data_IF_273336755966
#
_entry.id   IF_273336755966
#
_cell.length_a   1.000
_cell.length_b   1.000
_cell.length_c   1.000
_cell.angle_alpha   90.00
_cell.angle_beta   90.00
_cell.angle_gamma   90.00
#
_symmetry.space_group_name_H-M   'P 1'
#
loop_
_entity.id
_entity.type
_entity.pdbx_description
1 polymer ?
#
# COMPACT_ATOMS: atom_id res chain seq x y z
N UNK A 1 12.11 -7.54 -5.72
CA UNK A 1 11.29 -7.41 -4.94
C UNK A 1 9.97 -7.82 -5.49
N UNK A 2 9.55 -8.80 -4.78
CA UNK A 2 7.80 -9.50 -5.59
C UNK A 2 7.07 -8.84 -5.58
N UNK A 3 6.57 -7.99 -4.84
CA UNK A 3 5.64 -7.10 -3.66
C UNK A 3 5.69 -6.09 -3.38
N UNK A 4 4.65 -5.03 -3.52
CA UNK A 4 4.71 -3.32 -2.78
C UNK A 4 5.10 -3.68 -1.51
N UNK A 5 5.69 -3.43 -1.00
CA UNK A 5 5.58 -2.74 0.62
C UNK A 5 3.98 -2.52 1.11
N UNK A 6 3.49 -2.12 0.81
CA UNK A 6 1.87 -1.96 0.91
C UNK A 6 1.38 -3.31 0.99
N UNK A 7 0.94 -4.16 -0.01
CA UNK A 7 0.29 -5.28 -0.10
C UNK A 7 1.22 -6.37 0.83
N UNK A 8 2.57 -6.32 1.09
CA UNK A 8 3.39 -6.90 2.07
C UNK A 8 3.13 -6.71 3.31
N UNK A 9 2.50 -5.08 3.95
CA UNK A 9 2.20 -5.10 5.20
C UNK A 9 0.66 -5.41 5.55
N UNK A 10 0.07 -5.41 4.78
CA UNK A 10 -0.83 -6.20 4.56
C UNK A 10 -0.90 -7.77 5.25
N UNK A 11 0.02 -8.52 4.33
CA UNK A 11 0.06 -9.80 4.74
C UNK A 11 0.46 -10.21 6.15
N UNK A 12 1.84 -9.71 6.48
CA UNK A 12 2.24 -9.70 7.67
C UNK A 12 1.16 -9.23 8.70
N UNK A 13 0.49 -7.65 8.44
CA UNK A 13 -1.02 -7.71 10.15
C UNK A 13 -1.72 -8.85 9.76
N UNK A 14 -1.98 -9.16 8.86
CA UNK A 14 -3.13 -10.46 8.75
C UNK A 14 -3.02 -11.69 9.19
N UNK A 15 -1.23 -12.37 9.35
CA UNK A 15 -0.84 -12.63 9.60
C UNK A 15 -0.40 -12.80 11.06
N UNK A 16 -0.19 -11.62 11.84
CA UNK A 16 0.11 -11.46 12.94
C UNK A 16 -1.18 -11.82 13.70
N UNK A 17 -2.45 -11.40 12.85
CA UNK A 17 -3.69 -11.16 13.74
C UNK A 17 -4.24 -13.06 13.67
N UNK A 18 -3.42 -13.63 12.66
CA UNK A 18 -3.93 -14.91 12.89
C UNK A 18 -3.06 -15.66 13.90
N UNK A 19 -1.85 -15.43 14.36
CA UNK A 19 -0.98 -15.71 15.28
C UNK A 19 -1.73 -15.76 16.70
N UNK A 20 -2.17 -13.89 16.84
CA UNK A 20 -2.75 -13.58 18.05
C UNK A 20 -4.24 -14.17 18.35
N UNK A 21 -4.89 -14.12 17.41
CA UNK A 21 -6.03 -15.64 17.78
C UNK A 21 -5.80 -16.90 18.31
N UNK A 22 -4.44 -17.68 17.95
CA UNK A 22 -4.14 -18.73 19.08
C UNK A 22 -3.92 -18.32 20.90
N UNK A 23 -3.08 -16.95 20.40
CA UNK A 23 -2.45 -16.90 21.58
C UNK A 23 -3.90 -16.18 22.70
N UNK A 24 -4.19 -15.67 22.10
CA UNK A 24 -5.84 -15.16 23.15
C UNK A 24 -6.30 -16.66 23.36
N UNK A 25 -6.54 -17.72 22.49
CA UNK A 25 -7.20 -18.70 22.90
C UNK A 25 -6.67 -19.94 23.67
N UNK A 26 -5.49 -19.84 23.90
CA UNK A 26 -4.26 -20.41 24.73
C UNK A 26 -4.24 -19.46 26.36
N UNK A 27 -4.19 -18.43 26.20
CA UNK A 27 -4.17 -17.10 27.07
C UNK A 27 -5.38 -17.49 28.02
N UNK A 28 -6.57 -17.48 27.53
CA UNK A 28 -7.92 -18.03 28.24
C UNK A 28 -8.60 -18.99 28.58
N UNK A 29 -7.59 -20.20 27.74
CA UNK A 29 -7.15 -21.39 28.57
C UNK A 29 -7.03 -21.66 29.76
N UNK A 30 -5.81 -20.81 29.96
CA UNK A 30 -4.90 -20.88 31.27
C UNK A 30 -5.25 -20.30 32.35
N UNK A 31 -5.97 -19.19 31.56
CA UNK A 31 -6.77 -18.22 33.00
C UNK A 31 -7.89 -18.96 33.63
N UNK A 32 -8.79 -20.04 32.88
CA UNK A 32 -10.12 -20.74 32.92
C UNK A 32 -9.18 -21.78 34.22
N UNK A 33 -7.99 -22.18 33.98
CA UNK A 33 -7.69 -23.50 34.84
C UNK A 33 -6.43 -23.43 35.85
N UNK A 34 -5.66 -21.97 35.77
CA UNK A 34 -4.91 -21.59 36.61
C UNK A 34 -5.16 -20.02 37.64
N UNK A 35 -4.82 -19.05 37.29
CA UNK A 35 -4.81 -18.08 37.36
C UNK A 35 -4.88 -17.09 36.61
N UNK A 36 -5.46 -15.83 36.47
CA UNK A 36 -5.36 -14.09 35.91
C UNK A 36 -3.87 -13.83 35.59
N UNK A 37 -3.04 -13.92 36.70
CA UNK A 37 -1.52 -14.00 36.15
C UNK A 37 -0.87 -14.57 35.43
N UNK A 38 -1.09 -15.90 35.25
CA UNK A 38 -0.39 -17.14 34.31
C UNK A 38 -0.98 -16.67 32.69
N UNK A 39 -2.24 -16.34 33.06
CA UNK A 39 -3.11 -16.42 31.79
C UNK A 39 -2.25 -15.03 31.31
N UNK A 40 -2.06 -13.53 31.73
CA UNK A 40 -1.55 -12.92 31.32
C UNK A 40 0.18 -12.70 30.92
N UNK A 41 0.60 -13.67 31.25
CA UNK A 41 1.69 -13.70 31.09
C UNK A 41 2.08 -14.95 29.54
N UNK A 42 1.40 -16.00 29.36
CA UNK A 42 0.91 -16.02 27.95
C UNK A 42 0.72 -15.61 26.82
N UNK A 43 -0.53 -14.40 27.51
CA UNK A 43 -0.60 -13.68 26.22
C UNK A 43 0.71 -12.17 25.86
N UNK A 44 0.94 -11.98 27.00
CA UNK A 44 2.00 -11.12 26.40
C UNK A 44 3.46 -12.09 25.49
N UNK A 45 3.92 -13.34 26.13
CA UNK A 45 4.66 -14.27 25.52
C UNK A 45 4.19 -14.48 24.36
N UNK A 46 3.16 -14.78 23.99
CA UNK A 46 2.79 -15.61 22.63
C UNK A 46 2.33 -13.95 22.08
N UNK A 47 2.18 -12.97 22.29
CA UNK A 47 1.88 -11.32 21.47
C UNK A 47 3.30 -11.15 20.73
N UNK A 48 4.43 -11.41 21.82
CA UNK A 48 5.76 -10.85 21.62
C UNK A 48 6.40 -11.79 20.60
N UNK A 49 6.13 -13.06 20.50
CA UNK A 49 6.76 -14.39 19.43
C UNK A 49 5.90 -13.86 18.45
N UNK A 50 4.36 -13.86 18.68
CA UNK A 50 3.68 -13.47 17.61
C UNK A 50 4.21 -11.91 16.16
N UNK A 51 4.57 -11.61 16.93
CA UNK A 51 5.11 -10.29 16.42
C UNK A 51 6.76 -10.04 15.90
N UNK A 52 7.52 -11.27 16.51
CA UNK A 52 8.66 -11.34 15.97
C UNK A 52 8.45 -12.38 14.98
N UNK A 53 8.15 -13.65 14.85
CA UNK A 53 7.43 -13.86 13.36
C UNK A 53 7.06 -13.23 12.46
N UNK A 54 6.51 -12.16 12.58
CA UNK A 54 6.03 -11.53 11.96
C UNK A 54 6.69 -10.73 11.15
N UNK A 55 7.33 -10.30 11.59
CA UNK A 55 9.18 -9.33 11.31
C UNK A 55 9.59 -9.96 10.58
N UNK A 56 9.81 -11.02 11.19
CA UNK A 56 11.33 -12.26 10.47
C UNK A 56 10.74 -12.73 9.08
N UNK A 57 9.38 -13.12 8.57
CA UNK A 57 8.95 -13.38 7.85
C UNK A 57 8.35 -12.55 6.95
N UNK A 58 9.47 -13.03 5.51
CA UNK A 58 10.01 -12.02 4.33
C UNK A 58 9.12 -12.43 3.00
N UNK A 59 8.76 -13.18 3.12
CA UNK A 59 7.96 -14.31 1.81
C UNK A 59 6.13 -14.69 2.29
N UNK A 60 5.23 -14.76 1.88
CA UNK A 60 4.09 -15.07 1.89
C UNK A 60 4.15 -16.10 0.36
N UNK A 61 3.51 -17.33 0.35
CA UNK A 61 3.43 -17.90 -0.36
C UNK A 61 2.07 -17.62 -1.47
N UNK A 62 2.01 -17.21 -2.30
CA UNK A 62 0.85 -17.05 -3.21
C UNK A 62 -0.11 -18.15 -3.36
N UNK A 63 -1.69 -18.03 -2.77
CA UNK A 63 -2.51 -18.58 -2.88
C UNK A 63 -2.54 -19.73 -4.17
N UNK A 64 -3.31 -20.66 -3.86
CA UNK A 64 -2.94 -21.97 -4.80
C UNK A 64 -3.73 -21.61 -6.05
N UNK A 65 -3.30 -21.65 -7.06
CA UNK A 65 -3.21 -21.02 -8.44
C UNK A 65 -4.63 -21.68 -8.97
N UNK A 66 -5.13 -22.60 -9.12
CA UNK A 66 -6.37 -24.10 -9.56
C UNK A 66 -7.39 -23.31 -8.42
N UNK A 67 -7.78 -23.32 -7.33
CA UNK A 67 -8.35 -23.76 -6.71
C UNK A 67 -9.14 -21.56 -6.64
N UNK A 68 -7.81 -21.12 -6.55
CA UNK A 68 -7.96 -19.63 -6.26
C UNK A 68 -8.64 -19.00 -7.61
N UNK A 69 -8.24 -19.45 -8.93
CA UNK A 69 -8.87 -19.23 -10.20
C UNK A 69 -10.09 -19.43 -10.29
N UNK A 70 -10.38 -20.82 -9.89
CA UNK A 70 -12.12 -21.04 -9.98
C UNK A 70 -12.93 -20.05 -9.17
N UNK A 71 -12.58 -20.21 -7.66
CA UNK A 71 -13.29 -19.24 -6.99
C UNK A 71 -13.51 -17.88 -7.73
N UNK A 72 -12.37 -16.92 -8.50
CA UNK A 72 -12.67 -15.83 -9.11
C UNK A 72 -13.60 -16.17 -9.84
N UNK A 73 -13.35 -17.00 -11.16
CA UNK A 73 -14.15 -17.19 -12.12
C UNK A 73 -15.57 -17.21 -11.56
N UNK A 74 -16.13 -17.77 -10.75
CA UNK A 74 -17.46 -17.86 -10.13
C UNK A 74 -17.64 -16.70 -9.35
N UNK A 75 -16.53 -15.68 -8.36
CA UNK A 75 -17.06 -14.80 -7.76
C UNK A 75 -17.38 -13.45 -9.37
N UNK A 76 -16.85 -13.13 -10.41
CA UNK A 76 -17.03 -12.51 -11.29
C UNK A 76 -18.33 -12.40 -12.19
N UNK A 77 -18.75 -13.68 -12.13
CA UNK A 77 -20.28 -14.15 -12.58
C UNK A 77 -21.37 -13.58 -12.04
N UNK A 78 -20.65 -13.75 -10.13
CA UNK A 78 -22.01 -13.16 -9.59
C UNK A 78 -21.50 -11.76 -9.27
N UNK A 79 -20.69 -10.83 -9.15
CA UNK A 79 -20.13 -9.74 -9.00
C UNK A 79 -19.45 -8.61 -9.88
N UNK A 80 -19.89 -8.12 -10.80
CA UNK A 80 -19.20 -6.76 -11.42
C UNK A 80 -19.26 -5.59 -10.97
N UNK A 81 -18.71 -5.83 -9.58
CA UNK A 81 -18.50 -4.39 -8.98
C UNK A 81 -17.48 -4.03 -9.50
N UNK A 82 -16.80 -2.33 -9.68
CA UNK A 82 -15.35 -2.18 -9.86
C UNK A 82 -14.55 -2.92 -8.86
N UNK A 83 -14.89 -2.88 -7.28
CA UNK A 83 -13.98 -3.44 -6.21
C UNK A 83 -13.70 -5.11 -6.57
N UNK A 84 -14.63 -5.32 -7.45
CA UNK A 84 -14.17 -7.04 -7.44
C UNK A 84 -13.71 -7.44 -8.93
N UNK A 85 -13.55 -6.43 -9.75
CA UNK A 85 -12.88 -6.31 -11.26
C UNK A 85 -11.57 -5.62 -10.72
N UNK A 86 -11.12 -4.97 -10.61
CA UNK A 86 -10.07 -4.35 -9.60
C UNK A 86 -9.20 -5.36 -8.87
N UNK A 87 -9.77 -6.08 -8.28
CA UNK A 87 -9.16 -7.23 -7.31
C UNK A 87 -8.74 -8.47 -8.15
N UNK A 88 -10.04 -8.85 -9.02
CA UNK A 88 -9.39 -10.11 -10.24
C UNK A 88 -8.21 -9.50 -11.01
N UNK A 89 -7.97 -8.10 -11.49
CA UNK A 89 -7.19 -7.53 -12.58
C UNK A 89 -5.49 -7.85 -11.49
N UNK A 90 -6.12 -7.35 -10.30
CA UNK A 90 -4.95 -7.37 -9.54
C UNK A 90 -3.83 -9.05 -9.26
N UNK A 91 -4.99 -9.61 -9.34
CA UNK A 91 -5.01 -11.24 -8.94
C UNK A 91 -4.05 -12.02 -10.42
N UNK A 92 -4.66 -11.49 -11.34
CA UNK A 92 -3.87 -11.88 -12.59
C UNK A 92 -2.89 -11.27 -12.79
N UNK A 93 -2.58 -9.91 -12.52
CA UNK A 93 -1.05 -9.62 -13.05
C UNK A 93 -0.23 -10.37 -11.81
N UNK A 94 -0.70 -10.21 -10.67
CA UNK A 94 0.52 -10.61 -9.18
C UNK A 94 0.20 -12.22 -9.00
N UNK A 95 -0.53 -12.66 -9.10
CA UNK A 95 -0.45 -14.48 -9.06
C UNK A 95 -0.23 -15.02 -10.37
N UNK A 96 -1.31 -14.87 -11.03
CA UNK A 96 -0.91 -15.59 -12.20
C UNK A 96 0.12 -15.16 -13.72
N UNK A 97 0.49 -13.87 -13.10
CA UNK A 97 1.79 -12.94 -13.95
C UNK A 97 0.90 -13.02 -15.45
N UNK A 98 -0.28 -12.97 -15.91
CA UNK A 98 -0.98 -12.49 -16.81
C UNK A 98 -0.98 -11.32 -17.23
N UNK A 99 -0.48 -10.17 -17.23
CA UNK A 99 -0.60 -8.66 -17.43
C UNK A 99 -1.50 -8.55 -18.42
N UNK A 100 -1.12 -8.85 -19.62
CA UNK A 100 -2.14 -8.99 -20.47
C UNK A 100 -3.48 -9.17 -20.25
N UNK A 101 -3.94 -9.87 -19.18
CA UNK A 101 -5.60 -10.53 -19.45
C UNK A 101 -5.98 -9.47 -18.33
N UNK A 102 -4.88 -8.64 -17.57
CA UNK A 102 -5.36 -8.24 -16.04
C UNK A 102 -5.30 -6.61 -16.49
N UNK A 103 -4.82 -6.39 -17.97
CA UNK A 103 -5.06 -4.65 -18.71
C UNK A 103 -6.12 -4.67 -19.21
N UNK A 104 -6.22 -6.09 -20.25
CA UNK A 104 -7.76 -6.24 -21.18
C UNK A 104 -9.01 -6.22 -20.38
N UNK A 105 -8.94 -6.54 -18.98
CA UNK A 105 -9.98 -6.63 -18.04
C UNK A 105 -10.49 -5.15 -17.78
N UNK A 106 -9.30 -4.35 -17.20
CA UNK A 106 -9.39 -3.59 -16.66
C UNK A 106 -10.03 -2.53 -17.58
N UNK A 107 -9.30 -2.28 -19.26
CA UNK A 107 -9.54 -1.74 -20.34
C UNK A 107 -11.21 -1.64 -20.43
N UNK A 108 -11.83 -2.78 -20.29
CA UNK A 108 -12.59 -3.47 -20.35
C UNK A 108 -14.09 -2.31 -19.61
N UNK A 109 -13.72 -2.15 -18.27
CA UNK A 109 -14.57 -1.33 -17.80
C UNK A 109 -14.05 0.14 -17.21
N UNK A 110 -13.11 0.58 -18.30
CA UNK A 110 -12.36 1.86 -18.29
C UNK A 110 -14.20 3.00 -18.45
N UNK A 111 -14.28 2.94 -19.20
CA UNK A 111 -15.47 3.74 -19.41
C UNK A 111 -16.34 3.85 -18.03
N UNK A 112 -16.32 2.87 -17.37
CA UNK A 112 -17.43 3.30 -15.98
C UNK A 112 -16.71 4.72 -15.05
N UNK A 113 -15.21 4.94 -15.41
CA UNK A 113 -14.52 5.83 -14.80
C UNK A 113 -14.34 6.16 -13.25
N UNK A 114 -14.70 4.61 -13.06
CA UNK A 114 -14.56 4.46 -11.54
C UNK A 114 -12.94 4.25 -11.51
N UNK A 115 -12.68 5.03 -9.65
CA UNK A 115 -10.92 5.08 -9.43
C UNK A 115 -10.19 4.44 -9.24
N UNK A 116 -11.13 3.26 -8.56
CA UNK A 116 -10.44 2.32 -8.45
C UNK A 116 -10.42 1.11 -9.79
N UNK A 117 -10.44 0.99 -10.88
CA UNK A 117 -10.00 0.53 -11.90
C UNK A 117 -9.12 1.08 -12.44
N UNK A 118 -9.66 2.85 -12.76
CA UNK A 118 -8.62 3.65 -13.14
C UNK A 118 -6.97 3.37 -12.78
N UNK A 119 -6.96 3.62 -11.12
CA UNK A 119 -6.05 3.57 -10.35
C UNK A 119 -5.15 2.22 -10.59
N UNK A 120 -5.88 0.71 -10.37
CA UNK A 120 -5.34 -0.41 -10.45
C UNK A 120 -4.35 -0.31 -12.07
N UNK A 121 -5.34 0.11 -12.81
CA UNK A 121 -4.92 0.13 -14.11
C UNK A 121 -3.46 1.01 -14.57
N UNK A 122 -3.52 2.06 -13.66
CA UNK A 122 -2.74 3.00 -13.83
C UNK A 122 -1.48 2.43 -13.23
N UNK A 123 -1.79 2.02 -12.21
CA UNK A 123 -0.44 1.36 -11.53
C UNK A 123 0.45 -0.13 -12.23
N UNK A 124 -0.93 -0.62 -12.76
CA UNK A 124 -0.53 -1.93 -13.69
C UNK A 124 0.56 -1.90 -14.53
N UNK A 125 0.01 -0.16 -15.30
CA UNK A 125 0.14 -0.01 -16.75
C UNK A 125 1.92 0.79 -16.16
N UNK A 126 2.32 1.36 -15.14
CA UNK A 126 3.36 2.18 -14.49
C UNK A 126 4.76 1.03 -14.40
N UNK A 127 4.71 -0.31 -13.88
CA UNK A 127 4.94 -1.86 -14.08
C UNK A 127 5.14 -1.93 -15.26
N UNK A 128 4.59 -2.14 -16.08
CA UNK A 128 4.69 -2.64 -17.32
C UNK A 128 5.33 -1.52 -18.17
N UNK A 129 6.27 -0.43 -17.58
CA UNK A 129 6.87 0.58 -18.54
C UNK A 129 6.01 1.63 -19.17
N UNK A 130 4.67 1.67 -19.11
CA UNK A 130 3.76 2.28 -19.75
C UNK A 130 3.28 3.49 -19.53
N UNK A 131 4.14 4.29 -18.54
CA UNK A 131 4.09 5.32 -17.88
C UNK A 131 3.23 6.24 -18.84
N UNK A 132 3.36 7.02 -19.46
CA UNK A 132 2.67 7.65 -20.27
C UNK A 132 1.22 7.38 -20.50
N UNK A 133 0.91 6.22 -20.78
CA UNK A 133 -0.57 5.42 -21.27
C UNK A 133 -0.75 5.39 -19.59
N UNK A 134 -0.01 5.05 -18.76
CA UNK A 134 -0.99 5.28 -17.49
C UNK A 134 -1.17 6.53 -16.80
N UNK A 135 -0.40 7.96 -17.26
CA UNK A 135 -0.81 9.32 -16.83
C UNK A 135 -2.25 9.78 -17.50
N UNK A 136 -2.09 9.29 -19.04
CA UNK A 136 -3.03 9.75 -19.66
C UNK A 136 -4.49 9.46 -18.99
N UNK A 137 -4.81 8.35 -18.86
CA UNK A 137 -5.93 7.47 -18.21
C UNK A 137 -6.08 7.88 -16.73
N UNK A 138 -5.40 8.35 -16.20
CA UNK A 138 -5.36 9.10 -14.91
C UNK A 138 -5.81 10.40 -14.22
N UNK A 139 -5.50 11.28 -15.68
CA UNK A 139 -5.78 12.49 -15.83
C UNK A 139 -7.02 12.53 -16.19
N UNK A 140 -7.33 12.45 -17.64
CA UNK A 140 -8.59 11.97 -18.36
C UNK A 140 -10.31 11.58 -17.27
N UNK A 141 -9.92 10.80 -16.41
CA UNK A 141 -10.69 10.41 -15.24
C UNK A 141 -11.72 11.62 -14.28
N UNK A 142 -12.71 11.99 -14.37
CA UNK A 142 -13.59 13.32 -14.18
C UNK A 142 -13.00 13.49 -12.78
N UNK A 143 -12.59 12.58 -11.49
CA UNK A 143 -11.68 12.49 -10.30
C UNK A 143 -10.83 12.76 -10.05
N UNK A 144 -9.72 12.63 -11.21
CA UNK A 144 -8.63 12.84 -11.06
C UNK A 144 -7.92 14.02 -10.12
N UNK A 145 -8.83 15.00 -9.87
CA UNK A 145 -7.98 15.84 -8.97
C UNK A 145 -8.94 16.07 -7.25
N UNK A 146 -9.35 15.23 -7.28
CA UNK A 146 -10.42 15.22 -5.92
C UNK A 146 -10.12 13.66 -4.82
N UNK A 147 -10.01 12.58 -5.91
CA UNK A 147 -10.17 11.40 -5.41
C UNK A 147 -8.53 11.48 -4.90
N UNK A 148 -8.27 11.22 -3.84
CA UNK A 148 -7.16 10.85 -3.00
C UNK A 148 -6.00 9.73 -4.01
N UNK A 149 -6.75 8.97 -4.10
CA UNK A 149 -5.88 7.47 -4.48
C UNK A 149 -5.46 7.66 -6.13
N UNK A 150 -6.39 8.55 -7.07
CA UNK A 150 -5.94 8.91 -8.25
C UNK A 150 -5.13 9.98 -8.00
N UNK A 151 -5.12 10.67 -7.35
CA UNK A 151 -4.30 11.66 -6.91
C UNK A 151 -2.56 11.24 -6.47
N UNK A 152 -2.76 10.02 -5.62
CA UNK A 152 -1.69 9.53 -4.91
C UNK A 152 -1.15 8.84 -6.42
N UNK A 153 -2.22 7.77 -7.23
CA UNK A 153 -1.20 7.07 -7.74
C UNK A 153 -0.69 7.96 -9.49
N UNK A 154 -1.22 9.28 -9.56
CA UNK A 154 -0.65 9.59 -10.53
C UNK A 154 0.66 10.60 -10.04
N UNK A 155 1.06 10.87 -8.74
CA UNK A 155 2.21 11.42 -8.59
C UNK A 155 3.04 10.15 -8.40
N UNK A 156 2.55 8.95 -8.04
CA UNK A 156 3.67 7.85 -8.46
C UNK A 156 3.82 7.71 -9.72
N UNK A 157 3.09 7.88 -10.66
CA UNK A 157 3.87 7.88 -12.37
C UNK A 157 4.57 8.98 -12.70
N UNK A 158 4.27 10.57 -12.12
CA UNK A 158 5.37 11.96 -12.72
C UNK A 158 6.08 11.63 -11.97
N UNK A 159 6.28 11.15 -10.96
CA UNK A 159 7.59 10.54 -10.03
C UNK A 159 8.96 9.89 -10.54
N UNK A 160 8.21 8.91 -11.56
CA UNK A 160 8.74 7.92 -12.13
C UNK A 160 8.94 8.03 -13.78
N UNK A 161 8.64 9.16 -13.94
CA UNK A 161 8.82 9.85 -15.36
C UNK A 161 9.53 10.77 -15.16
N UNK A 162 10.17 11.31 -13.88
CA UNK A 162 11.37 12.71 -13.41
C UNK A 162 10.51 13.68 -13.34
N UNK A 163 9.41 13.86 -13.16
CA UNK A 163 8.63 15.44 -12.94
C UNK A 163 8.39 15.57 -11.09
N UNK A 164 9.26 15.74 -10.47
CA UNK A 164 9.11 15.74 -9.02
C UNK A 164 8.69 16.71 -8.45
N UNK A 165 8.66 17.57 -8.78
CA UNK A 165 7.90 18.76 -8.11
C UNK A 165 6.50 18.37 -8.67
N UNK A 166 5.92 18.25 -9.56
CA UNK A 166 4.85 18.13 -9.70
C UNK A 166 4.23 17.28 -9.05
N UNK A 167 4.99 15.46 -9.01
CA UNK A 167 4.47 14.10 -8.41
C UNK A 167 4.84 15.12 -6.61
N UNK A 168 5.44 15.90 -6.31
CA UNK A 168 5.38 16.59 -5.14
C UNK A 168 4.22 17.05 -4.28
N UNK A 169 3.58 17.68 -5.42
CA UNK A 169 2.16 18.53 -4.76
C UNK A 169 1.14 17.17 -4.90
N UNK A 170 1.02 16.62 -5.95
CA UNK A 170 0.00 15.48 -5.94
C UNK A 170 0.17 14.47 -4.50
N UNK A 171 1.07 14.12 -4.01
CA UNK A 171 0.81 13.73 -2.71
C UNK A 171 0.59 14.14 -1.56
N UNK A 172 1.25 15.29 -1.69
CA UNK A 172 0.86 16.46 -0.22
C UNK A 172 -0.94 17.04 -0.57
N UNK A 173 -1.20 17.09 -1.83
CA UNK A 173 -2.68 16.92 -2.07
C UNK A 173 -3.88 15.86 -1.45
N UNK A 174 -3.05 14.78 -2.19
CA UNK A 174 -3.96 13.38 -1.74
C UNK A 174 -3.55 13.01 -0.40
N UNK A 175 -2.73 13.48 0.22
CA UNK A 175 -2.47 13.49 1.67
C UNK A 175 -3.50 14.32 2.55
N UNK A 176 -3.68 15.45 2.21
CA UNK A 176 -4.73 16.46 2.48
C UNK A 176 -6.23 16.43 2.36
N UNK A 177 -6.57 15.53 1.30
CA UNK A 177 -7.56 15.07 0.94
C UNK A 177 -7.80 13.89 1.89
N UNK A 178 -7.30 12.90 1.85
CA UNK A 178 -7.50 11.89 2.43
C UNK A 178 -7.91 12.23 4.49
N UNK A 179 -7.51 12.97 4.56
CA UNK A 179 -8.20 13.82 5.96
C UNK A 179 -9.54 14.14 5.88
N UNK A 180 -9.75 14.54 5.23
CA UNK A 180 -11.70 15.25 4.95
C UNK A 180 -12.19 14.14 3.95
N UNK A 181 -11.79 13.23 3.14
CA UNK A 181 -12.38 11.83 2.27
C UNK A 181 -11.40 11.03 2.70
N UNK A 182 -12.22 10.00 2.84
CA UNK A 182 -11.86 8.65 2.85
C UNK A 182 -11.26 8.11 1.58
N UNK A 183 -10.11 7.59 1.23
CA UNK A 183 -9.76 6.31 0.50
C UNK A 183 -11.16 5.40 0.27
N UNK A 184 -11.25 5.22 -1.42
CA UNK A 184 -11.95 4.56 -1.91
C UNK A 184 -12.83 3.18 -1.12
N UNK A 185 -13.62 2.80 -1.34
CA UNK A 185 -13.24 1.40 -0.52
C UNK A 185 -12.64 0.23 -1.60
N UNK A 186 -11.99 -0.13 -0.93
CA UNK A 186 -11.23 -1.25 -1.16
C UNK A 186 -11.32 -2.66 -0.97
N UNK A 187 -11.99 -2.97 0.02
CA UNK A 187 -12.92 -4.01 0.77
C UNK A 187 -13.94 -4.54 0.98
N UNK A 188 -14.66 -5.30 1.37
CA UNK A 188 -15.84 -5.22 1.59
C UNK A 188 -15.57 -5.46 3.51
N UNK A 189 -14.64 -6.16 4.00
CA UNK A 189 -14.21 -6.07 5.17
C UNK A 189 -13.76 -4.87 5.80
N UNK A 190 -14.62 -4.10 7.30
CA UNK A 190 -14.40 -2.65 7.25
C UNK A 190 -12.60 -3.03 8.04
N UNK A 191 -12.26 -3.55 8.81
CA UNK A 191 -10.87 -4.23 9.11
C UNK A 191 -9.89 -3.83 7.83
N UNK A 192 -9.91 -4.60 7.11
CA UNK A 192 -8.99 -5.10 6.04
C UNK A 192 -8.71 -3.42 5.09
N UNK A 193 -10.50 -2.49 5.10
CA UNK A 193 -10.48 -1.84 4.33
C UNK A 193 -9.41 -0.71 5.39
N UNK A 194 -9.48 -0.34 6.78
CA UNK A 194 -8.62 0.62 7.47
C UNK A 194 -7.31 0.57 7.25
N UNK A 195 -6.70 -1.23 7.22
CA UNK A 195 -5.90 -1.62 7.30
C UNK A 195 -5.21 -1.13 6.05
N UNK A 196 -5.61 -1.20 5.15
CA UNK A 196 -5.56 -0.87 3.77
C UNK A 196 -5.07 0.78 3.47
N UNK A 197 -6.10 1.54 4.19
CA UNK A 197 -6.50 2.49 3.99
C UNK A 197 -4.65 3.41 4.98
N UNK A 198 -4.82 2.77 5.94
CA UNK A 198 -3.01 3.18 6.70
C UNK A 198 -1.68 2.92 6.43
N UNK A 199 -2.07 1.95 5.57
CA UNK A 199 -0.95 1.49 4.44
C UNK A 199 -0.64 2.44 3.38
N UNK A 200 -1.84 2.85 3.00
CA UNK A 200 -1.58 4.14 1.44
C UNK A 200 -1.18 5.31 2.10
N UNK A 201 -2.26 5.48 3.11
CA UNK A 201 -0.99 6.87 3.38
C UNK A 201 0.37 6.99 4.47
N UNK A 202 0.94 5.82 4.56
CA UNK A 202 2.13 5.33 5.15
C UNK A 202 3.13 5.42 3.75
N UNK A 203 2.91 4.93 2.56
CA UNK A 203 3.42 4.59 1.35
C UNK A 203 3.25 5.62 1.04
N UNK A 204 2.72 6.90 1.18
CA UNK A 204 2.43 8.32 0.36
C UNK A 204 3.68 9.24 0.82
N UNK A 205 3.47 9.22 2.69
CA UNK A 205 4.03 9.62 3.43
C UNK A 205 5.88 9.53 2.95
N UNK A 206 5.66 7.71 2.49
CA UNK A 206 7.42 7.66 2.25
C UNK A 206 8.12 7.93 1.15
N UNK A 207 6.43 8.04 -0.60
CA UNK A 207 6.82 8.46 -1.29
C UNK A 207 7.14 10.30 -1.31
N UNK A 208 6.85 10.85 -0.97
CA UNK A 208 6.79 12.19 -0.13
C UNK A 208 7.99 12.49 0.06
N UNK A 209 8.17 11.88 1.00
CA UNK A 209 9.70 12.11 1.75
C UNK A 209 11.06 11.72 0.61
N UNK A 210 10.56 10.59 -0.12
CA UNK A 210 11.95 10.15 -1.37
C UNK A 210 11.64 11.44 -2.21
N UNK A 211 10.67 12.53 -2.45
CA UNK A 211 10.43 13.91 -3.55
C UNK A 211 11.23 14.48 -2.86
N UNK A 212 11.21 15.02 -1.11
CA UNK A 212 11.50 15.35 -1.01
C UNK A 212 13.52 15.53 -1.17
N UNK A 213 13.74 14.33 -0.63
CA UNK A 213 15.07 13.87 -0.90
C UNK A 213 15.65 14.35 -2.14
N UNK A 214 14.86 14.55 -3.05
CA UNK A 214 15.08 14.15 -4.93
C UNK A 214 15.24 16.10 -4.99
N UNK A 215 14.72 17.26 -4.09
CA UNK A 215 14.22 18.15 -4.48
C UNK A 215 15.49 19.19 -3.15
N UNK A 216 16.22 17.91 -2.10
CA UNK A 216 17.53 18.54 -1.34
C UNK A 216 16.76 19.29 -0.10
N UNK A 217 15.47 19.23 -0.02
CA UNK A 217 14.33 19.29 1.36
C UNK A 217 14.82 18.05 2.31
N UNK A 218 15.63 18.48 3.36
CA UNK A 218 15.85 16.81 3.65
C UNK A 218 14.97 17.20 5.17
N UNK A 219 14.78 18.21 5.26
CA UNK A 219 13.89 17.99 6.68
C UNK A 219 12.49 18.13 6.60
N UNK A 220 11.78 18.19 5.32
CA UNK A 220 10.73 17.66 4.68
C UNK A 220 10.85 16.42 4.86
N UNK A 221 11.67 15.50 4.12
CA UNK A 221 12.26 14.18 3.93
C UNK A 221 11.75 13.62 5.62
N UNK A 222 12.56 14.12 6.51
CA UNK A 222 12.76 13.49 7.39
C UNK A 222 11.28 13.26 8.48
N UNK A 223 10.64 14.40 7.87
CA UNK A 223 8.99 14.58 8.50
C UNK A 223 8.47 14.03 8.21
N UNK A 224 8.57 13.19 6.55
CA UNK A 224 7.55 12.48 6.20
C UNK A 224 7.59 10.81 6.21
N UNK A 225 8.68 10.57 6.60
CA UNK A 225 9.57 9.58 6.92
C UNK A 225 9.24 8.84 8.07
N UNK A 226 9.38 10.22 9.32
CA UNK A 226 8.88 10.03 10.58
C UNK A 226 7.43 9.51 10.32
N UNK A 227 6.74 10.00 9.94
CA UNK A 227 4.94 10.24 9.48
C UNK A 227 4.31 8.66 9.06
N UNK A 228 4.77 8.53 8.00
CA UNK A 228 4.91 7.15 7.64
C UNK A 228 5.37 5.91 8.45
N UNK A 229 6.54 5.78 9.17
CA UNK A 229 6.71 4.68 9.94
C UNK A 229 6.06 4.96 11.04
N UNK A 230 5.42 5.44 11.87
CA UNK A 230 4.49 5.70 12.68
C UNK A 230 3.03 4.95 12.10
N UNK A 231 2.64 5.12 11.59
CA UNK A 231 1.61 4.24 10.49
C UNK A 231 1.74 2.96 10.35
N UNK A 232 2.96 2.74 10.42
CA UNK A 232 3.89 0.58 10.39
C UNK A 232 4.12 -0.17 11.50
N UNK A 233 3.33 -0.88 12.10
CA UNK A 233 3.39 -1.34 13.08
C UNK A 233 4.88 -2.20 12.80
N UNK A 234 4.99 -3.18 11.43
CA UNK A 234 6.23 -3.34 11.58
C UNK A 234 7.53 -2.70 11.25
N UNK A 235 8.21 -2.48 11.95
CA UNK A 235 9.27 -2.25 11.94
C UNK A 235 10.52 -2.32 10.97
N UNK A 236 10.28 -3.71 10.19
CA UNK A 236 11.28 -3.71 9.05
C UNK A 236 10.78 -2.99 7.65
N UNK A 237 9.51 -2.43 7.63
CA UNK A 237 8.81 -1.77 6.59
C UNK A 237 9.12 -0.41 6.67
N UNK A 238 9.83 0.22 7.70
CA UNK A 238 10.37 1.40 8.02
C UNK A 238 11.82 1.64 7.14
N UNK A 239 11.19 3.00 6.65
CA UNK A 239 12.01 3.81 5.97
C UNK A 239 13.22 4.45 6.96
N UNK A 240 14.10 4.80 6.42
CA UNK A 240 15.22 5.76 6.96
C UNK A 240 15.56 6.66 6.03
N UNK A 241 15.84 8.23 5.99
CA UNK A 241 16.32 9.33 5.70
C UNK A 241 17.41 9.33 5.72
N UNK A 242 18.37 9.44 4.26
CA UNK A 242 19.55 9.07 4.22
C UNK A 242 20.32 9.78 4.90
N UNK A 243 21.30 9.79 5.19
CA UNK A 243 22.46 10.92 6.11
C UNK A 243 22.85 11.61 5.35
N UNK A 244 23.03 13.00 5.48
CA UNK A 244 23.37 13.45 4.75
C UNK A 244 24.94 13.98 4.47
N UNK A 245 25.80 13.79 3.22
CA UNK A 245 26.79 13.67 3.19
C UNK A 245 27.46 15.19 3.97
N UNK A 246 28.25 14.86 5.04
CA UNK A 246 28.84 15.92 5.59
C UNK A 246 29.43 16.95 4.54
N UNK A 247 30.08 16.27 3.17
CA UNK A 247 30.42 17.37 2.37
C UNK A 247 30.05 17.96 1.44
N UNK A 248 28.14 18.12 1.58
CA UNK A 248 27.48 19.19 0.97
C UNK A 248 27.33 20.31 1.62
N UNK A 249 28.63 21.00 1.71
CA UNK A 249 28.75 22.30 2.35
C UNK A 249 28.24 23.27 0.73
N UNK A 250 27.25 23.40 0.20
CA UNK A 250 26.94 24.35 -0.58
C UNK A 250 27.53 25.40 -0.73
N UNK A 251 28.80 25.31 -0.91
CA UNK A 251 29.66 26.24 -1.88
C UNK A 251 29.04 26.28 -3.21
N UNK A 252 27.69 27.58 -3.36
CA UNK A 252 27.02 28.32 -4.23
C UNK A 252 26.44 29.20 -3.22
N UNK A 253 27.70 29.83 -3.44
CA UNK A 253 27.84 31.82 -3.59
C UNK A 253 27.67 31.65 -5.44
N UNK A 254 27.14 32.45 -5.67
CA UNK A 254 26.69 33.18 -7.04
C UNK A 254 25.67 34.08 -6.88
N UNK A 255 25.82 35.85 -6.55
CA UNK A 255 26.35 36.80 -6.93
C UNK A 255 27.08 36.63 -8.53
N UNK A 256 26.59 36.43 -9.68
CA UNK A 256 26.09 37.88 -9.98
C UNK A 256 24.55 37.87 -10.75
#
# INVERSE_FOLDING_TARGET
MRYDPEILYVHKLCFFMFLSTFTLLAAAIVTWNFDIPSGLKVLAAGLGLSYIVMVLKKDFNPPETKLTAKRMAHTILQDTSPLSIARFASQLYYYFHEPAQAISLLEKYLPSQDPLICTTLGDILLKEGKAKRALYILRDNPFALVDPLLLATQGRVLKHIGKIPEATRLFERSLSLSKREKFPKSSSNWITQKILTISYIANIHHRLADCYIILDDITQAKKHYKAGNRLLLDISLWRRCPPVPIDSTKNRKNTY
#
